data_IF_181559610307
#
_entry.id   IF_181559610307
#
_cell.length_a   1.000
_cell.length_b   1.000
_cell.length_c   1.000
_cell.angle_alpha   90.00
_cell.angle_beta   90.00
_cell.angle_gamma   90.00
#
_symmetry.space_group_name_H-M   'P 1'
#
loop_
_entity.id
_entity.type
_entity.pdbx_description
1 polymer ?
#
# COMPACT_ATOMS: atom_id res chain seq x y z
N UNK A 1 15.70 -19.27 -8.42
CA UNK A 1 16.29 -20.64 -8.87
C UNK A 1 17.10 -20.79 -7.49
N UNK A 2 18.19 -20.67 -6.98
CA UNK A 2 19.04 -21.32 -5.66
C UNK A 2 18.81 -21.00 -4.90
N UNK A 3 18.10 -19.50 -4.46
CA UNK A 3 17.73 -19.08 -3.43
C UNK A 3 16.36 -19.82 -2.90
N UNK A 4 15.81 -19.79 -3.79
CA UNK A 4 14.51 -20.88 -4.28
C UNK A 4 14.17 -22.43 -3.09
N UNK A 5 15.53 -22.69 -4.16
CA UNK A 5 15.73 -24.26 -4.24
C UNK A 5 16.15 -24.69 -2.25
N UNK A 6 16.81 -23.84 -1.96
CA UNK A 6 17.58 -24.07 -0.28
C UNK A 6 16.93 -23.48 0.49
N UNK A 7 15.75 -22.23 0.37
CA UNK A 7 14.32 -21.68 1.09
C UNK A 7 13.34 -23.25 1.26
N UNK A 8 13.25 -23.45 0.03
CA UNK A 8 12.08 -24.82 -0.08
C UNK A 8 12.77 -26.08 0.48
N UNK A 9 14.60 -26.72 0.61
CA UNK A 9 14.77 -27.62 0.85
C UNK A 9 15.10 -27.53 2.24
N UNK A 10 14.94 -26.47 2.99
CA UNK A 10 15.39 -25.94 4.47
C UNK A 10 13.98 -26.57 5.13
N UNK A 11 12.85 -26.00 4.33
CA UNK A 11 11.40 -25.91 4.94
C UNK A 11 11.50 -24.72 5.66
N UNK A 12 12.11 -23.79 5.21
CA UNK A 12 11.84 -22.07 5.90
C UNK A 12 10.75 -21.54 5.15
N UNK A 13 10.72 -21.81 4.24
CA UNK A 13 9.46 -21.25 3.22
C UNK A 13 8.11 -21.68 4.34
N UNK A 14 7.92 -23.06 4.47
CA UNK A 14 6.65 -23.42 4.77
C UNK A 14 6.87 -22.70 6.28
N UNK A 15 7.29 -22.85 7.04
CA UNK A 15 7.60 -22.86 8.49
C UNK A 15 7.36 -21.22 9.14
N UNK A 16 7.26 -20.63 8.14
CA UNK A 16 7.65 -18.54 8.25
C UNK A 16 6.30 -18.65 7.56
N UNK A 17 5.94 -19.08 6.65
CA UNK A 17 4.39 -19.18 6.23
C UNK A 17 3.30 -19.69 7.40
N UNK A 18 3.43 -20.73 7.54
CA UNK A 18 3.05 -20.86 9.22
C UNK A 18 2.98 -19.99 10.03
N UNK A 19 4.01 -19.59 10.60
CA UNK A 19 3.98 -18.68 11.80
C UNK A 19 3.12 -17.17 10.87
N UNK A 20 3.32 -16.67 9.84
CA UNK A 20 2.41 -15.97 9.86
C UNK A 20 1.34 -16.16 9.94
N UNK A 21 0.29 -17.12 9.71
CA UNK A 21 -1.08 -17.30 9.13
C UNK A 21 -1.00 -17.87 10.89
N UNK A 22 -0.35 -18.57 12.03
CA UNK A 22 -0.91 -19.00 13.39
C UNK A 22 -0.53 -17.54 14.50
N UNK A 23 0.00 -16.76 14.00
CA UNK A 23 0.22 -15.54 14.55
C UNK A 23 -0.95 -14.29 14.28
N UNK A 24 -1.82 -14.40 12.99
CA UNK A 24 -2.52 -13.74 12.60
C UNK A 24 -4.35 -14.57 13.23
N UNK A 25 -4.22 -15.61 13.48
CA UNK A 25 -5.72 -16.40 13.89
C UNK A 25 -6.81 -16.28 13.11
N UNK A 26 -6.14 -16.21 11.73
CA UNK A 26 -7.59 -16.25 10.37
C UNK A 26 -7.99 -14.44 10.45
N UNK A 27 -7.22 -13.86 10.76
CA UNK A 27 -7.58 -12.21 10.63
C UNK A 27 -6.86 -11.96 9.52
N UNK A 28 -7.37 -11.29 8.38
CA UNK A 28 -7.17 -11.06 7.06
C UNK A 28 -6.00 -9.57 7.10
N UNK A 29 -6.78 -8.70 8.00
CA UNK A 29 -6.16 -7.12 8.06
C UNK A 29 -4.75 -7.79 9.15
N UNK A 30 -4.66 -8.37 9.83
CA UNK A 30 -3.56 -8.68 10.58
C UNK A 30 -2.45 -9.59 9.75
N UNK A 31 -2.90 -10.31 8.77
CA UNK A 31 -1.90 -11.34 8.19
C UNK A 31 -1.20 -9.97 6.72
N UNK A 32 -2.11 -9.15 6.32
CA UNK A 32 -1.75 -8.22 5.72
C UNK A 32 -0.48 -7.11 6.56
N UNK A 33 -0.84 -6.67 7.24
CA UNK A 33 -0.20 -5.75 8.04
C UNK A 33 1.51 -6.64 8.75
N UNK A 34 1.15 -7.61 9.02
CA UNK A 34 2.84 -8.62 9.36
C UNK A 34 3.53 -8.63 8.04
N UNK A 35 2.63 -9.09 6.77
CA UNK A 35 2.96 -9.74 5.65
C UNK A 35 4.06 -7.69 4.66
N UNK A 36 3.27 -6.85 5.34
CA UNK A 36 3.94 -5.57 4.86
C UNK A 36 5.26 -5.65 5.85
N UNK A 37 5.19 -5.57 7.20
CA UNK A 37 6.31 -5.62 7.80
C UNK A 37 7.37 -6.47 7.39
N UNK A 38 7.27 -7.86 7.39
CA UNK A 38 7.86 -9.17 6.81
C UNK A 38 8.64 -8.28 5.67
N UNK A 39 7.13 -7.93 4.59
CA UNK A 39 8.35 -8.02 3.14
C UNK A 39 9.81 -6.20 3.43
N UNK A 40 9.25 -5.53 3.93
CA UNK A 40 9.81 -4.43 4.42
C UNK A 40 11.39 -4.34 5.09
N UNK A 41 11.44 -5.62 6.32
CA UNK A 41 12.25 -6.38 6.68
C UNK A 41 13.33 -6.89 6.30
N UNK A 42 12.84 -7.85 5.35
CA UNK A 42 13.43 -8.95 4.44
C UNK A 42 13.92 -8.20 3.45
N UNK A 43 13.43 -6.89 2.52
CA UNK A 43 14.13 -6.40 1.84
C UNK A 43 15.55 -6.06 2.16
N UNK A 44 15.74 -5.52 3.75
CA UNK A 44 17.29 -5.40 3.79
C UNK A 44 18.05 -6.12 3.48
N UNK A 45 19.02 -5.08 2.45
CA UNK A 45 20.41 -5.29 2.26
C UNK A 45 20.88 -6.17 0.79
N UNK A 46 19.10 -6.70 0.00
CA UNK A 46 18.78 -7.54 -1.02
C UNK A 46 18.54 -6.95 -2.12
N UNK A 47 19.14 -6.59 -3.72
CA UNK A 47 18.05 -6.08 -4.70
C UNK A 47 16.52 -6.51 -4.38
N UNK A 48 15.45 -5.51 -5.14
CA UNK A 48 14.26 -5.82 -5.08
C UNK A 48 13.40 -6.82 -5.67
N UNK A 49 14.12 -7.36 -6.81
CA UNK A 49 14.40 -8.67 -7.41
C UNK A 49 14.31 -9.69 -6.25
N UNK A 50 15.31 -10.10 -5.95
CA UNK A 50 15.62 -10.86 -4.53
C UNK A 50 14.64 -10.84 -3.29
N UNK A 51 14.35 -9.47 -3.11
CA UNK A 51 13.50 -9.54 -1.99
C UNK A 51 11.77 -9.75 -2.61
N UNK A 52 11.63 -9.38 -3.62
CA UNK A 52 10.03 -9.80 -4.60
C UNK A 52 10.44 -11.91 -4.35
N UNK A 53 11.12 -12.15 -4.71
CA UNK A 53 11.61 -14.16 -4.67
C UNK A 53 11.49 -14.26 -3.36
N UNK A 54 11.85 -13.82 -2.44
CA UNK A 54 11.66 -14.57 -1.00
C UNK A 54 10.23 -14.13 -0.34
N UNK A 55 9.78 -13.02 -0.68
CA UNK A 55 8.43 -12.64 0.46
C UNK A 55 7.88 -13.31 -0.54
N UNK A 56 7.63 -13.51 -1.69
CA UNK A 56 6.53 -14.74 -2.91
C UNK A 56 6.56 -15.67 -2.28
N UNK A 57 7.62 -16.72 -1.77
CA UNK A 57 7.59 -17.65 -1.39
C UNK A 57 6.87 -17.69 0.03
N UNK A 58 7.42 -17.02 0.85
CA UNK A 58 6.87 -16.64 2.24
C UNK A 58 5.33 -16.46 2.31
N UNK A 59 5.04 -15.40 2.26
CA UNK A 59 3.59 -14.36 1.94
C UNK A 59 2.81 -14.63 1.30
N UNK A 60 3.33 -14.38 0.04
CA UNK A 60 1.84 -14.72 -1.28
C UNK A 60 1.30 -15.79 -1.02
N UNK A 61 1.42 -17.30 -0.50
CA UNK A 61 1.18 -18.36 -0.29
C UNK A 61 0.20 -18.15 1.13
N UNK A 62 0.17 -17.23 2.26
CA UNK A 62 0.02 -16.81 3.75
C UNK A 62 -1.48 -16.08 3.07
N UNK A 63 -1.40 -15.22 2.05
CA UNK A 63 -2.77 -14.45 1.84
C UNK A 63 -3.24 -15.30 1.21
N UNK A 64 -2.83 -15.98 0.25
CA UNK A 64 -3.42 -16.95 -1.11
C UNK A 64 -4.54 -17.79 0.16
N UNK A 65 -4.43 -18.57 0.78
CA UNK A 65 -5.12 -19.04 2.00
C UNK A 65 -5.63 -18.32 2.67
N UNK A 66 -5.41 -17.37 3.03
CA UNK A 66 -6.35 -16.79 3.52
C UNK A 66 -7.91 -16.34 3.32
N UNK A 67 -7.46 -15.60 1.91
CA UNK A 67 -8.50 -15.49 1.05
C UNK A 67 -9.29 -16.46 -0.04
N UNK A 68 -8.56 -17.69 0.23
CA UNK A 68 -9.04 -18.84 -0.68
C UNK A 68 -10.42 -19.04 -0.22
N UNK A 69 -11.32 -19.56 -1.45
CA UNK A 69 -13.25 -19.12 -1.18
C UNK A 69 -13.84 -18.24 -1.06
N UNK A 70 -13.44 -17.12 -1.00
CA UNK A 70 -13.74 -15.47 -0.97
C UNK A 70 -13.40 -14.78 -2.39
N UNK A 71 -15.44 -14.78 -2.78
CA UNK A 71 -15.04 -14.15 -3.83
C UNK A 71 -14.87 -12.50 -3.66
N UNK A 72 -14.15 -11.75 -4.64
CA UNK A 72 -13.93 -12.36 -6.13
C UNK A 72 -12.32 -12.81 -6.02
N UNK A 73 -11.86 -13.32 -4.93
CA UNK A 73 -10.63 -13.97 -5.01
C UNK A 73 -10.43 -14.94 -6.13
N UNK A 74 -11.83 -16.05 -5.24
CA UNK A 74 -11.74 -17.13 -6.02
C UNK A 74 -11.77 -17.14 -7.47
N UNK A 75 -12.26 -16.04 -8.60
CA UNK A 75 -12.36 -16.23 -9.74
C UNK A 75 -11.29 -16.26 -10.40
N UNK A 76 -11.39 -16.98 -11.45
CA UNK A 76 -10.02 -16.60 -12.38
C UNK A 76 -9.25 -15.18 -13.01
N UNK A 77 -8.39 -14.82 -12.78
CA UNK A 77 -8.06 -13.63 -13.86
C UNK A 77 -8.53 -14.11 -15.41
N UNK A 78 -9.63 -13.24 -16.17
CA UNK A 78 -9.82 -13.26 -17.24
C UNK A 78 -9.15 -13.22 -18.24
N UNK A 79 -8.77 -14.69 -19.02
CA UNK A 79 -8.17 -14.57 -19.87
C UNK A 79 -6.88 -15.74 -19.76
N UNK A 80 -6.89 -15.84 -18.25
CA UNK A 80 -5.70 -16.17 -17.35
C UNK A 80 -6.54 -17.79 -16.88
N UNK A 81 -5.81 -18.88 -16.19
CA UNK A 81 -5.97 -19.76 -14.97
C UNK A 81 -6.37 -19.12 -13.93
N UNK A 82 -5.28 -18.42 -13.75
CA UNK A 82 -4.51 -17.96 -12.40
C UNK A 82 -5.88 -17.39 -11.90
N UNK A 83 -6.07 -17.76 -10.21
CA UNK A 83 -6.98 -16.93 -9.42
C UNK A 83 -6.59 -15.21 -8.71
N UNK A 84 -7.90 -14.51 -9.15
CA UNK A 84 -7.34 -12.99 -8.63
C UNK A 84 -6.81 -13.25 -7.53
N UNK A 85 -6.87 -14.17 -6.23
CA UNK A 85 -6.45 -14.63 -4.90
C UNK A 85 -4.68 -14.17 -5.10
N UNK A 86 -4.20 -14.81 -6.12
CA UNK A 86 -2.74 -15.41 -6.60
C UNK A 86 -2.36 -13.88 -6.91
N UNK A 87 -2.79 -13.35 -7.85
CA UNK A 87 -2.10 -11.62 -8.39
C UNK A 87 -2.71 -10.99 -7.13
N UNK A 88 -3.35 -10.78 -6.40
CA UNK A 88 -3.26 -9.72 -5.49
C UNK A 88 -2.44 -10.02 -4.23
N UNK A 89 -2.24 -11.33 -3.91
CA UNK A 89 -1.31 -11.50 -3.09
C UNK A 89 0.39 -11.35 -3.96
N UNK A 90 0.93 -11.88 -5.11
CA UNK A 90 2.08 -11.66 -5.37
C UNK A 90 2.46 -9.99 -5.23
N UNK A 91 1.29 -9.17 -6.19
CA UNK A 91 1.67 -7.68 -6.28
C UNK A 91 1.21 -7.34 -4.89
N UNK A 92 0.85 -7.55 -3.83
CA UNK A 92 1.06 -6.97 -1.93
C UNK A 92 2.60 -7.20 -1.97
N UNK A 93 2.63 -8.47 -2.19
CA UNK A 93 4.53 -8.69 -1.66
C UNK A 93 5.52 -7.67 -2.24
N UNK A 94 5.56 -7.66 -3.72
CA UNK A 94 6.38 -6.82 -4.42
C UNK A 94 6.27 -5.57 -4.65
N UNK A 95 5.24 -5.11 -4.44
CA UNK A 95 4.88 -3.81 -3.86
C UNK A 95 5.65 -2.93 -2.73
N UNK A 96 5.41 -3.98 -1.32
CA UNK A 96 5.72 -3.43 -0.32
C UNK A 96 7.68 -3.89 -0.64
N UNK A 97 7.89 -4.99 -1.49
CA UNK A 97 9.28 -5.18 -1.60
C UNK A 97 9.81 -4.24 -2.06
N UNK A 98 9.28 -3.06 -2.88
CA UNK A 98 9.66 -2.27 -3.90
C UNK A 98 9.84 -0.65 -2.46
N UNK A 99 8.71 -0.76 -1.52
CA UNK A 99 9.29 0.37 -0.58
C UNK A 99 10.05 0.21 0.88
N UNK A 100 10.19 -1.23 0.65
CA UNK A 100 11.27 -1.79 1.25
C UNK A 100 12.64 -0.63 1.27
N UNK A 101 12.63 -0.57 -0.19
CA UNK A 101 13.84 0.28 -0.62
C UNK A 101 13.92 2.19 -0.20
N UNK A 102 12.71 2.64 0.26
CA UNK A 102 12.50 3.53 0.43
C UNK A 102 12.51 3.74 2.18
N UNK A 103 12.47 2.89 2.93
CA UNK A 103 11.94 2.50 4.34
C UNK A 103 13.07 2.77 4.67
N UNK A 104 13.85 3.30 5.83
CA UNK A 104 15.13 2.86 6.73
C UNK A 104 14.28 1.51 7.60
N UNK A 105 15.89 0.48 7.52
CA UNK A 105 17.32 1.17 7.17
C UNK A 105 18.31 1.12 5.92
N UNK A 106 17.04 0.42 4.80
CA UNK A 106 17.77 0.23 3.73
C UNK A 106 17.64 1.56 2.87
N UNK A 107 16.62 1.80 2.49
CA UNK A 107 16.37 3.67 2.02
C UNK A 107 17.65 3.82 1.54
N UNK A 108 18.39 2.95 0.12
CA UNK A 108 19.84 2.83 -0.34
C UNK A 108 19.82 4.61 -1.18
N UNK A 109 18.58 5.08 -2.14
CA UNK A 109 18.92 6.18 -2.45
C UNK A 109 18.57 7.22 -1.69
N UNK A 110 18.25 7.42 -0.52
CA UNK A 110 18.47 8.33 0.32
C UNK A 110 19.61 8.69 1.30
N UNK A 111 20.63 7.30 1.19
CA UNK A 111 21.69 7.59 1.65
C UNK A 111 22.86 8.11 0.63
N UNK A 112 22.54 7.81 -0.64
CA UNK A 112 23.25 8.13 -1.68
C UNK A 112 22.63 9.67 -1.83
N UNK A 113 21.95 10.09 -1.77
CA UNK A 113 20.99 11.57 -1.83
C UNK A 113 21.72 12.53 -0.97
N UNK A 114 21.63 11.87 0.21
CA UNK A 114 22.18 12.43 1.26
C UNK A 114 24.14 12.59 1.62
N UNK A 115 24.91 11.74 1.07
CA UNK A 115 25.98 12.06 0.72
C UNK A 115 26.64 12.70 -0.34
N UNK A 116 25.61 12.63 -1.80
CA UNK A 116 25.52 13.74 -2.38
C UNK A 116 25.64 15.07 -2.32
N UNK A 117 24.36 15.58 -1.08
CA UNK A 117 24.12 16.77 -0.78
C UNK A 117 24.43 17.58 0.39
N UNK A 118 25.00 16.76 1.20
CA UNK A 118 25.96 16.61 2.53
C UNK A 118 25.28 17.04 3.67
N UNK A 119 23.97 16.38 3.47
CA UNK A 119 23.08 16.26 4.44
C UNK A 119 22.88 14.75 5.74
N UNK A 120 22.07 14.07 6.72
CA UNK A 120 21.70 13.54 7.34
C UNK A 120 21.36 12.40 6.82
N UNK A 121 21.98 11.40 6.96
CA UNK A 121 20.98 10.03 6.21
C UNK A 121 19.80 10.19 6.81
N UNK A 122 19.61 9.84 7.64
CA UNK A 122 18.25 9.15 8.75
C UNK A 122 17.30 10.21 9.11
N UNK A 123 17.87 11.56 8.66
CA UNK A 123 16.99 12.95 8.58
C UNK A 123 16.21 12.48 6.77
N UNK A 124 17.55 12.57 5.96
CA UNK A 124 16.66 12.32 4.57
C UNK A 124 15.92 11.11 4.18
N UNK A 125 15.63 9.78 4.85
CA UNK A 125 15.53 9.16 4.88
C UNK A 125 13.88 8.53 5.54
N UNK A 126 13.73 9.63 6.84
CA UNK A 126 12.76 10.05 7.42
C UNK A 126 11.82 10.79 6.42
N UNK A 127 11.94 11.74 5.66
CA UNK A 127 11.22 12.70 4.94
C UNK A 127 10.88 11.98 3.52
N UNK A 128 12.12 11.20 3.17
CA UNK A 128 11.35 10.61 2.04
C UNK A 128 10.16 9.48 2.31
N UNK A 129 10.77 8.66 3.47
CA UNK A 129 9.28 7.80 3.77
C UNK A 129 7.79 8.38 4.04
N UNK A 130 8.26 9.81 4.89
CA UNK A 130 6.95 10.85 4.99
C UNK A 130 6.61 10.86 3.96
N UNK A 131 7.28 11.15 3.11
CA UNK A 131 6.18 11.59 1.49
C UNK A 131 6.16 10.27 1.35
N UNK A 132 6.54 9.10 0.87
CA UNK A 132 6.31 7.78 0.28
C UNK A 132 4.54 7.21 1.25
N UNK A 133 4.67 7.52 2.47
CA UNK A 133 3.87 6.96 3.18
C UNK A 133 2.09 6.85 2.63
N UNK A 134 1.54 7.78 1.59
CA UNK A 134 0.70 7.72 1.02
C UNK A 134 0.16 6.74 0.36
N UNK A 135 1.69 6.51 0.00
CA UNK A 135 1.68 5.17 -1.04
C UNK A 135 1.63 3.69 -0.84
N UNK A 136 1.62 3.45 0.75
CA UNK A 136 1.81 2.66 2.08
C UNK A 136 -0.02 1.74 1.80
N UNK A 137 -0.88 3.03 1.34
CA UNK A 137 -1.89 2.21 1.55
C UNK A 137 -2.79 1.60 -0.17
N UNK A 138 -1.90 2.25 -1.13
CA UNK A 138 -2.40 1.20 -2.34
C UNK A 138 -2.72 0.22 -2.53
N UNK A 139 -1.62 -0.73 -1.90
CA UNK A 139 -1.62 -2.60 -1.63
C UNK A 139 -3.10 -2.57 -1.12
N UNK A 140 -3.53 -1.80 0.04
CA UNK A 140 -4.84 -2.50 0.71
C UNK A 140 -6.00 -2.13 0.10
N UNK A 141 -5.84 -0.81 -0.59
CA UNK A 141 -6.89 -0.15 -1.63
C UNK A 141 -7.09 -1.75 -3.30
N UNK A 142 -6.07 -1.81 -3.74
CA UNK A 142 -5.90 -2.67 -4.79
C UNK A 142 -6.42 -4.55 -3.98
N UNK A 143 -6.15 -4.66 -2.94
CA UNK A 143 -5.88 -5.70 -2.57
C UNK A 143 -7.76 -5.73 -2.25
N UNK A 144 -8.34 -5.08 -1.71
CA UNK A 144 -9.69 -4.55 -1.41
C UNK A 144 -10.66 -4.79 -2.78
N UNK A 145 -10.16 -4.15 -3.53
CA UNK A 145 -11.16 -3.61 -5.10
C UNK A 145 -9.91 -4.04 -6.08
N UNK A 146 -10.28 -5.37 -6.21
CA UNK A 146 -9.32 -6.39 -7.24
C UNK A 146 -9.65 -5.92 -8.82
N UNK A 147 -10.88 -5.20 -9.27
CA UNK A 147 -10.89 -4.30 -10.19
C UNK A 147 -9.44 -3.25 -10.55
N UNK A 148 -9.22 -2.62 -9.65
CA UNK A 148 -8.60 -2.07 -9.71
C UNK A 148 -6.47 -2.43 -10.55
N UNK A 149 -6.66 -4.03 -10.63
CA UNK A 149 -5.73 -4.17 -11.48
C UNK A 149 -6.14 -4.39 -13.24
N UNK A 150 -7.08 -4.01 -13.37
CA UNK A 150 -7.99 -3.92 -14.25
C UNK A 150 -8.00 -4.87 -15.81
N UNK A 151 -6.95 -5.94 -15.28
CA UNK A 151 -7.14 -6.91 -16.32
C UNK A 151 -8.05 -7.75 -15.29
N UNK A 152 -8.41 -7.86 -14.30
CA UNK A 152 -9.08 -8.78 -13.25
C UNK A 152 -11.04 -8.07 -13.93
N UNK A 153 -11.20 -7.71 -14.86
CA UNK A 153 -12.76 -6.92 -14.71
C UNK A 153 -12.74 -7.25 -16.64
N UNK A 154 -13.81 -8.15 -15.83
CA UNK A 154 -14.72 -8.70 -17.76
C UNK A 154 -15.98 -9.22 -17.31
N UNK A 155 -17.28 -8.63 -18.06
CA UNK A 155 -16.76 -8.11 -19.36
C UNK A 155 -16.68 -6.71 -19.49
N UNK A 156 -15.78 -5.66 -20.12
CA UNK A 156 -16.50 -4.48 -20.10
C UNK A 156 -17.93 -4.13 -20.74
N UNK A 157 -18.23 -3.47 -19.94
CA UNK A 157 -20.11 -2.48 -20.09
C UNK A 157 -19.62 -1.21 -19.37
N UNK A 158 -20.32 -0.16 -19.89
CA UNK A 158 -20.80 0.95 -19.75
C UNK A 158 -20.56 1.11 -18.08
N UNK A 159 -21.44 0.46 -17.11
CA UNK A 159 -21.40 0.51 -15.85
C UNK A 159 -19.99 -0.10 -15.05
N UNK A 160 -19.21 -0.78 -15.75
CA UNK A 160 -18.04 -1.25 -15.07
C UNK A 160 -16.93 -0.37 -15.73
N UNK A 161 -17.02 -0.13 -16.64
CA UNK A 161 -16.24 0.89 -16.62
C UNK A 161 -15.86 2.36 -15.85
N UNK A 162 -17.25 2.75 -15.28
CA UNK A 162 -17.58 3.98 -14.99
C UNK A 162 -17.34 3.20 -13.23
N UNK A 163 -17.44 2.44 -13.19
CA UNK A 163 -17.03 1.76 -11.33
C UNK A 163 -15.57 2.11 -11.57
N UNK A 164 -14.82 1.36 -12.82
CA UNK A 164 -13.16 1.24 -12.40
C UNK A 164 -12.74 2.82 -12.58
N UNK A 165 -13.21 3.60 -13.42
CA UNK A 165 -12.48 5.14 -13.50
C UNK A 165 -13.08 5.96 -11.87
N UNK A 166 -14.01 5.49 -11.37
CA UNK A 166 -14.44 5.82 -10.19
C UNK A 166 -13.26 5.74 -8.96
N UNK A 167 -13.02 4.24 -8.89
CA UNK A 167 -12.30 3.28 -8.00
C UNK A 167 -10.60 4.04 -8.31
N UNK A 168 -10.53 4.33 -9.15
CA UNK A 168 -9.21 4.76 -9.78
C UNK A 168 -9.48 6.69 -9.25
N UNK A 169 -10.14 7.05 -9.61
CA UNK A 169 -10.11 8.75 -9.15
C UNK A 169 -10.27 8.75 -7.59
N UNK A 170 -11.66 7.75 -6.94
CA UNK A 170 -11.08 7.62 -4.90
C UNK A 170 -9.88 7.52 -5.29
N UNK A 171 -9.30 6.58 -5.66
CA UNK A 171 -7.92 6.37 -4.98
C UNK A 171 -7.24 7.28 -4.55
N UNK A 172 -6.68 8.10 -6.43
CA UNK A 172 -5.51 8.87 -6.29
C UNK A 172 -6.36 10.23 -5.29
N UNK A 173 -7.62 10.51 -4.92
CA UNK A 173 -8.13 11.51 -3.93
C UNK A 173 -7.49 11.09 -2.73
N UNK A 174 -7.70 9.99 -2.46
CA UNK A 174 -7.53 9.02 -1.31
C UNK A 174 -6.11 9.63 -0.83
N UNK A 175 -4.89 8.95 -1.87
CA UNK A 175 -3.62 9.37 -1.41
C UNK A 175 -3.33 10.74 -1.79
N UNK A 176 -4.00 11.25 -2.50
CA UNK A 176 -3.67 12.78 -2.08
C UNK A 176 -4.31 13.28 -0.72
N UNK A 177 -5.32 13.17 -0.23
CA UNK A 177 -5.39 13.37 1.01
C UNK A 177 -4.52 13.33 2.05
N UNK A 178 -4.14 11.87 2.13
CA UNK A 178 -2.99 11.39 2.86
C UNK A 178 -2.05 12.20 2.44
N UNK A 179 -1.37 12.64 1.45
CA UNK A 179 0.07 13.25 1.22
C UNK A 179 -0.20 14.54 1.91
N UNK A 180 -1.62 15.59 1.81
CA UNK A 180 -1.41 16.67 2.09
C UNK A 180 -1.69 16.65 3.76
N UNK A 181 -2.07 15.71 4.30
CA UNK A 181 -2.14 15.40 6.14
C UNK A 181 -0.96 15.07 6.17
N UNK A 182 0.13 14.39 5.51
CA UNK A 182 1.31 13.81 5.84
C UNK A 182 2.48 14.95 6.05
N UNK A 183 2.19 15.47 4.59
CA UNK A 183 3.46 16.91 4.49
C UNK A 183 2.61 17.98 5.67
N UNK A 184 1.65 18.63 5.86
CA UNK A 184 0.92 19.31 6.65
C UNK A 184 0.73 20.46 5.55
N UNK A 185 0.78 20.20 4.26
CA UNK A 185 0.86 21.53 3.58
C UNK A 185 0.06 21.27 2.14
N UNK A 186 -0.51 22.39 1.59
CA UNK A 186 -1.66 22.53 0.64
C UNK A 186 -1.48 23.78 -0.17
N UNK A 187 -2.19 24.63 0.21
CA UNK A 187 -1.46 26.09 -0.12
C UNK A 187 -0.99 26.54 1.13
N UNK A 188 -0.94 26.71 2.40
CA UNK A 188 -1.09 26.71 3.62
C UNK A 188 -0.67 25.79 5.10
N UNK A 189 0.07 26.60 6.11
CA UNK A 189 0.21 25.32 7.25
C UNK A 189 -1.10 24.72 7.76
N UNK A 190 -1.53 23.51 7.44
CA UNK A 190 -2.44 23.13 8.22
C UNK A 190 -2.71 22.65 9.77
N UNK A 191 -2.92 23.34 10.44
CA UNK A 191 -3.45 23.25 11.43
C UNK A 191 -3.09 21.40 12.12
N UNK A 192 -2.88 21.03 13.48
CA UNK A 192 -2.75 19.27 13.53
C UNK A 192 -4.21 19.02 14.03
N UNK A 193 -5.36 19.29 14.26
CA UNK A 193 -6.49 19.20 14.25
C UNK A 193 -7.23 18.79 12.91
N UNK A 194 -7.27 19.73 11.80
CA UNK A 194 -7.15 19.26 9.94
C UNK A 194 -6.51 18.23 9.50
N UNK A 195 -5.47 18.39 9.91
CA UNK A 195 -4.48 17.34 9.27
C UNK A 195 -4.60 15.96 9.67
N UNK A 196 -4.98 15.66 11.54
CA UNK A 196 -5.86 14.25 11.53
C UNK A 196 -7.18 14.09 11.36
N UNK A 197 -7.82 14.98 10.84
CA UNK A 197 -9.52 14.64 10.40
C UNK A 197 -8.90 13.84 8.56
N UNK A 198 -8.19 15.11 8.23
CA UNK A 198 -7.61 14.35 6.76
C UNK A 198 -6.92 12.95 7.11
N UNK A 199 -5.90 12.48 8.14
CA UNK A 199 -5.83 11.05 7.95
C UNK A 199 -6.88 10.23 8.26
N UNK A 200 -7.86 10.63 8.84
CA UNK A 200 -8.81 9.67 9.46
C UNK A 200 -9.57 9.43 7.99
N UNK A 201 -10.41 10.52 7.60
CA UNK A 201 -10.76 10.40 6.25
C UNK A 201 -10.36 9.92 5.03
N UNK A 202 -8.71 10.09 4.94
CA UNK A 202 -8.09 9.19 3.85
C UNK A 202 -7.98 7.69 3.75
N UNK A 203 -7.52 7.44 5.39
CA UNK A 203 -7.23 5.81 5.68
C UNK A 203 -8.85 5.52 5.68
N UNK A 204 -10.10 5.70 6.62
CA UNK A 204 -11.45 5.35 6.10
C UNK A 204 -11.56 5.25 4.17
N UNK A 205 -10.76 6.18 3.62
CA UNK A 205 -11.46 6.36 2.31
C UNK A 205 -10.71 4.94 1.39
N UNK A 206 -10.12 4.28 2.02
CA UNK A 206 -9.35 3.24 1.49
C UNK A 206 -10.68 1.99 1.37
N UNK A 207 -11.59 2.51 1.73
CA UNK A 207 -12.52 1.38 1.57
C UNK A 207 -13.36 1.70 0.20
N UNK A 208 -13.21 3.07 -0.30
CA UNK A 208 -13.91 3.77 -1.75
C UNK A 208 -15.03 3.76 -1.45
N UNK A 209 -15.67 3.68 -0.25
CA UNK A 209 -16.85 4.28 -0.13
C UNK A 209 -17.34 5.84 -0.44
N UNK A 210 -18.53 5.25 -1.00
CA UNK A 210 -18.88 7.02 -2.00
C UNK A 210 -19.26 7.91 -0.49
N UNK A 211 -19.72 7.72 0.26
CA UNK A 211 -19.82 8.58 1.35
C UNK A 211 -18.69 8.98 1.84
N UNK A 212 -17.51 8.23 1.91
CA UNK A 212 -16.13 8.83 2.53
C UNK A 212 -15.65 9.31 1.68
N UNK A 213 -15.43 8.88 0.52
CA UNK A 213 -15.03 9.53 -0.98
C UNK A 213 -15.43 11.29 -0.93
N UNK A 214 -17.16 11.02 -0.48
CA UNK A 214 -18.20 12.07 -0.99
C UNK A 214 -17.13 13.34 0.09
N UNK A 215 -16.76 12.94 1.32
CA UNK A 215 -16.27 14.00 2.61
C UNK A 215 -14.99 14.61 2.65
N UNK A 216 -14.16 13.31 1.95
CA UNK A 216 -13.13 13.32 1.24
C UNK A 216 -12.77 14.63 0.25
N UNK A 217 -13.61 14.78 -1.17
CA UNK A 217 -13.67 15.25 -1.60
C UNK A 217 -14.19 17.19 -1.33
N UNK A 218 -15.01 16.84 -0.39
CA UNK A 218 -15.83 17.92 0.53
C UNK A 218 -14.97 18.64 1.01
N UNK A 219 -13.81 18.15 1.67
CA UNK A 219 -12.77 18.09 2.86
C UNK A 219 -11.57 18.78 1.83
N UNK A 220 -11.37 18.52 0.54
CA UNK A 220 -10.21 19.22 -0.48
C UNK A 220 -10.72 20.30 -0.69
N UNK A 221 -11.83 20.68 -1.19
CA UNK A 221 -12.66 21.44 -1.80
C UNK A 221 -12.98 23.01 -0.66
N UNK A 222 -13.13 22.55 0.67
CA UNK A 222 -13.27 23.44 1.65
C UNK A 222 -12.44 23.74 2.32
N UNK A 223 -11.07 23.30 2.13
CA UNK A 223 -10.07 23.46 2.46
C UNK A 223 -9.27 24.52 1.03
N UNK A 224 -9.78 24.33 0.17
CA UNK A 224 -8.99 25.13 -1.31
C UNK A 224 -10.29 26.38 -1.21
N UNK A 225 -11.53 26.57 -1.00
CA UNK A 225 -12.08 27.78 -0.74
C UNK A 225 -11.93 28.43 0.23
N UNK A 226 -12.26 27.89 1.68
CA UNK A 226 -12.12 28.56 2.99
C UNK A 226 -11.27 28.67 3.71
N UNK A 227 -9.72 28.31 2.71
CA UNK A 227 -8.28 27.84 3.32
C UNK A 227 -7.57 29.61 3.78
N UNK A 228 -8.38 30.92 3.13
CA UNK A 228 -8.01 32.30 4.19
C UNK A 228 -9.04 32.26 5.28
N UNK A 229 -9.74 31.64 5.38
CA UNK A 229 -10.39 31.94 6.58
C UNK A 229 -10.69 31.15 7.55
N UNK A 230 -9.37 29.97 7.51
CA UNK A 230 -9.54 28.64 8.30
C UNK A 230 -8.50 29.20 9.50
N UNK A 231 -8.54 29.17 10.42
CA UNK A 231 -7.41 29.37 11.45
C UNK A 231 -6.08 29.12 11.46
N UNK A 232 -5.19 29.63 10.77
CA UNK A 232 -4.18 29.60 10.53
C UNK A 232 -2.90 29.58 11.28
N UNK A 233 -1.90 28.51 11.54
CA UNK A 233 -0.92 28.73 12.75
C UNK A 233 0.01 29.54 11.81
N UNK A 234 0.26 31.02 12.04
CA UNK A 234 0.97 31.73 11.70
C UNK A 234 2.71 31.52 12.10
N UNK A 235 3.27 31.14 11.96
CA UNK A 235 4.95 30.36 12.34
C UNK A 235 5.85 32.04 12.32
#
# INVERSE_FOLDING_TARGET
GLIQGVLTMTGLVTSLGYRLVSLTAGNLWLLLLLTMIFSLILGMGVPTTANYIITSLVAAPAIYNAVLGLQPYSSPVPGFGTPIALLAAHFFVFYFGILADVTPPVALASYAGSALAGGDFWKTAMNAVKYALAGYIGPYIYFTHPEMFIITVHPWTAGTAIKVAYDLGATLLVMYLLAIALTGWFRRSLKKEIRALLVIVGVAGATLNYLVIGIGLLAVLGIWFFGDKLPIVER
#
